data_IF_603927823993
#
_entry.id   IF_603927823993
#
_cell.length_a   1.000
_cell.length_b   1.000
_cell.length_c   1.000
_cell.angle_alpha   90.00
_cell.angle_beta   90.00
_cell.angle_gamma   90.00
#
_symmetry.space_group_name_H-M   'P 1'
#
loop_
_entity.id
_entity.type
_entity.pdbx_description
1 polymer ?
#
# COMPACT_ATOMS: atom_id res chain seq x y z
N UNK A 1 54.62 42.99 -9.59
CA UNK A 1 54.54 41.23 -9.42
C UNK A 1 54.61 41.66 -7.77
N UNK A 2 53.32 40.47 -7.39
CA UNK A 2 53.72 39.41 -6.37
C UNK A 2 51.49 39.24 -5.78
N UNK A 3 51.08 38.49 -6.14
CA UNK A 3 49.99 38.04 -5.59
C UNK A 3 50.16 37.34 -4.69
N UNK A 4 49.16 37.70 -3.47
CA UNK A 4 49.05 37.02 -2.28
C UNK A 4 47.24 36.93 -1.87
N UNK A 5 46.74 36.43 -2.57
CA UNK A 5 44.92 36.19 -2.14
C UNK A 5 45.25 34.65 -2.09
N UNK A 6 45.89 34.08 -0.88
CA UNK A 6 45.79 32.66 -0.31
C UNK A 6 44.78 32.30 0.86
N UNK A 7 44.33 31.51 0.72
CA UNK A 7 43.60 30.87 1.43
C UNK A 7 43.57 31.16 3.54
N UNK A 8 42.23 31.84 3.58
CA UNK A 8 41.91 31.78 4.88
C UNK A 8 40.34 31.45 4.74
N UNK A 9 39.89 30.18 5.21
CA UNK A 9 39.11 29.79 5.63
C UNK A 9 37.38 29.64 5.09
N UNK A 10 37.55 28.58 3.94
CA UNK A 10 36.18 27.84 3.77
C UNK A 10 36.68 26.98 4.88
N UNK A 11 35.63 27.44 6.06
CA UNK A 11 35.24 25.88 7.08
C UNK A 11 34.17 26.19 7.88
N UNK A 12 32.98 26.50 7.69
CA UNK A 12 31.61 25.89 7.97
C UNK A 12 30.74 26.23 7.31
N UNK A 13 30.43 25.00 6.21
CA UNK A 13 29.20 24.60 5.68
C UNK A 13 28.98 23.52 5.47
N UNK A 14 29.27 22.02 6.22
CA UNK A 14 29.40 20.40 5.84
C UNK A 14 28.91 19.76 7.24
N UNK A 15 27.88 20.42 7.80
CA UNK A 15 26.91 19.83 8.62
C UNK A 15 25.04 19.86 8.53
N UNK A 16 24.86 18.82 7.90
CA UNK A 16 23.92 18.88 7.20
C UNK A 16 23.28 18.00 6.29
N UNK A 17 23.46 16.55 6.34
CA UNK A 17 22.60 15.49 5.60
C UNK A 17 22.82 13.81 6.13
N UNK A 18 22.76 13.83 7.51
CA UNK A 18 22.38 12.70 7.88
C UNK A 18 20.90 12.21 8.21
N UNK A 19 20.16 12.98 7.53
CA UNK A 19 18.62 12.67 7.71
C UNK A 19 17.83 12.22 6.67
N UNK A 20 18.26 10.80 6.47
CA UNK A 20 17.32 10.78 5.06
C UNK A 20 16.86 8.76 4.96
N UNK A 21 17.07 8.01 5.43
CA UNK A 21 16.62 6.58 5.72
C UNK A 21 16.24 6.21 6.19
N UNK A 22 15.98 6.93 7.47
CA UNK A 22 14.73 6.55 8.16
C UNK A 22 12.73 6.30 7.75
N UNK A 23 12.72 5.26 7.22
CA UNK A 23 11.15 5.66 6.69
C UNK A 23 10.20 6.35 7.85
N UNK A 24 9.22 7.08 7.35
CA UNK A 24 8.47 6.85 8.83
C UNK A 24 7.41 6.37 9.24
N UNK A 25 7.56 6.19 10.58
CA UNK A 25 6.62 5.28 11.47
C UNK A 25 5.51 5.42 11.35
N UNK A 26 4.38 4.65 11.41
CA UNK A 26 3.30 4.83 11.63
C UNK A 26 2.43 6.23 12.62
N UNK A 27 2.89 6.94 13.70
CA UNK A 27 2.82 7.77 13.81
C UNK A 27 2.94 9.06 13.00
N UNK A 28 4.29 9.10 12.32
CA UNK A 28 4.71 10.29 11.50
C UNK A 28 3.98 10.31 10.18
N UNK A 29 3.05 9.05 9.72
CA UNK A 29 1.88 8.88 8.67
C UNK A 29 0.71 9.01 8.99
N UNK A 30 0.20 8.87 10.63
CA UNK A 30 -0.97 9.52 10.78
C UNK A 30 -0.87 10.76 11.01
N UNK A 31 -0.24 11.52 11.29
CA UNK A 31 -0.10 12.40 11.43
C UNK A 31 0.08 13.74 10.12
N UNK A 32 0.53 13.05 9.12
CA UNK A 32 0.81 13.54 7.76
C UNK A 32 -0.19 13.15 6.95
N UNK A 33 -0.77 12.16 7.23
CA UNK A 33 -2.45 11.37 6.29
C UNK A 33 -3.98 11.43 7.05
N UNK A 34 -3.35 12.03 8.04
CA UNK A 34 -5.36 11.87 9.36
C UNK A 34 -6.19 12.68 8.24
N UNK A 35 -5.65 13.43 7.55
CA UNK A 35 -6.93 13.81 6.81
C UNK A 35 -7.13 12.94 5.47
N UNK A 36 -8.27 12.24 5.73
CA UNK A 36 -9.10 11.66 4.83
C UNK A 36 -9.78 12.40 3.85
N UNK A 37 -10.19 12.45 2.25
CA UNK A 37 -10.85 13.47 1.40
C UNK A 37 -12.00 12.75 1.77
N UNK A 38 -12.95 13.88 1.43
CA UNK A 38 -14.97 13.36 1.66
C UNK A 38 -15.04 12.63 0.74
N UNK A 39 -16.25 11.81 1.25
CA UNK A 39 -16.35 10.16 0.80
C UNK A 39 -15.62 9.19 0.46
N UNK A 40 -13.99 8.81 1.20
CA UNK A 40 -13.29 8.40 0.52
C UNK A 40 -13.19 7.83 2.29
N UNK A 41 -12.96 5.87 2.13
CA UNK A 41 -12.66 5.85 3.33
C UNK A 41 -10.92 5.02 2.98
N UNK A 42 -10.36 4.55 3.91
CA UNK A 42 -8.94 4.38 4.02
C UNK A 42 -8.68 2.08 4.04
N UNK A 43 -7.93 1.71 3.37
CA UNK A 43 -7.45 0.47 3.70
C UNK A 43 -6.22 0.37 3.79
N UNK A 44 -5.52 0.03 5.42
CA UNK A 44 -4.16 0.17 5.64
C UNK A 44 -3.51 -1.58 5.05
N UNK A 45 -2.75 -2.33 4.83
CA UNK A 45 -2.25 -3.08 4.16
C UNK A 45 -1.27 -3.25 4.92
N UNK A 46 -0.71 -3.98 5.72
CA UNK A 46 0.43 -4.15 6.56
C UNK A 46 0.77 -5.80 6.76
N UNK A 47 2.17 -6.11 6.88
CA UNK A 47 2.93 -7.92 6.79
C UNK A 47 3.56 -7.32 8.28
N UNK A 48 3.17 -7.81 9.33
CA UNK A 48 4.08 -8.03 10.65
C UNK A 48 5.33 -8.59 10.40
N UNK A 49 6.26 -8.35 10.88
CA UNK A 49 8.03 -8.75 11.01
C UNK A 49 7.68 -10.15 11.98
N UNK A 50 8.53 -11.45 12.02
CA UNK A 50 8.37 -11.62 13.46
C UNK A 50 10.47 -12.44 13.19
N UNK A 51 10.70 -12.24 14.50
CA UNK A 51 12.44 -12.61 14.16
C UNK A 51 13.02 -14.07 13.23
N UNK A 52 13.69 -13.68 12.23
CA UNK A 52 14.32 -14.64 11.40
C UNK A 52 13.25 -14.97 10.44
N UNK A 53 12.51 -13.97 9.92
CA UNK A 53 11.54 -13.91 8.96
C UNK A 53 12.45 -13.57 7.69
N UNK A 54 12.94 -14.57 6.73
CA UNK A 54 13.65 -14.06 5.33
C UNK A 54 12.47 -12.89 4.60
N UNK A 55 13.93 -12.22 4.28
CA UNK A 55 13.22 -11.19 3.25
C UNK A 55 12.73 -11.68 1.87
N UNK A 56 11.68 -12.42 1.95
CA UNK A 56 11.19 -13.12 1.49
C UNK A 56 10.25 -12.04 0.26
N UNK A 57 10.62 -12.60 -1.20
CA UNK A 57 10.05 -11.40 -2.16
C UNK A 57 8.42 -11.03 -1.68
N UNK A 58 8.39 -9.56 -1.93
CA UNK A 58 7.53 -8.20 -1.83
C UNK A 58 6.61 -8.25 -3.15
N UNK A 59 5.65 -9.59 -2.94
CA UNK A 59 4.28 -9.74 -3.76
C UNK A 59 3.46 -8.42 -3.96
N UNK A 60 3.06 -7.86 -5.03
CA UNK A 60 2.07 -6.84 -5.35
C UNK A 60 0.64 -7.21 -4.33
N UNK A 61 0.32 -6.03 -4.22
CA UNK A 61 -1.19 -6.39 -3.43
C UNK A 61 -2.36 -5.98 -4.33
N UNK A 62 -2.89 -6.55 -4.84
CA UNK A 62 -4.17 -6.31 -5.63
C UNK A 62 -5.35 -5.75 -5.24
N UNK A 63 -5.59 -4.64 -5.46
CA UNK A 63 -6.68 -4.10 -5.35
C UNK A 63 -8.51 -4.06 -6.13
N UNK A 64 -9.17 -4.93 -6.52
CA UNK A 64 -10.06 -5.11 -7.12
C UNK A 64 -9.27 -5.16 -8.75
N UNK A 65 -8.61 -6.43 -8.43
CA UNK A 65 -7.44 -6.52 -9.64
C UNK A 65 -6.34 -5.72 -10.31
N UNK A 66 -6.40 -4.60 -9.55
CA UNK A 66 -5.35 -3.21 -9.67
C UNK A 66 -3.96 -3.20 -8.61
N UNK A 67 -2.56 -3.28 -9.02
CA UNK A 67 -1.89 -3.52 -8.61
C UNK A 67 -1.55 -2.02 -7.55
N UNK A 68 -1.85 -2.37 -6.47
CA UNK A 68 -1.95 -1.02 -5.33
C UNK A 68 -0.46 -0.86 -4.44
N UNK A 69 0.14 -1.80 -4.07
CA UNK A 69 1.40 -1.66 -3.31
C UNK A 69 2.02 -3.16 -3.09
N UNK A 70 2.90 -3.43 -2.56
CA UNK A 70 3.81 -4.18 -2.14
C UNK A 70 3.53 -4.75 -0.64
N UNK A 71 3.62 -5.94 -0.34
CA UNK A 71 3.41 -6.27 1.29
C UNK A 71 4.88 -6.65 1.42
N UNK A 72 5.89 -6.38 2.82
CA UNK A 72 7.02 -6.71 2.96
C UNK A 72 6.50 -6.76 4.72
N UNK A 73 7.54 -8.12 5.04
CA UNK A 73 7.67 -8.40 6.59
C UNK A 73 7.98 -6.85 7.19
N UNK A 74 7.24 -6.31 8.07
CA UNK A 74 7.76 -5.28 9.02
C UNK A 74 7.13 -3.61 8.73
N UNK A 75 6.44 -4.31 7.01
CA UNK A 75 5.67 -2.86 6.76
C UNK A 75 4.33 -2.41 6.34
N UNK A 76 4.03 -1.64 6.01
CA UNK A 76 2.71 -1.14 6.20
C UNK A 76 2.43 -0.33 4.74
N UNK A 77 1.47 -0.14 4.27
CA UNK A 77 1.11 0.90 3.32
C UNK A 77 -0.52 1.18 3.45
N UNK A 78 -1.09 2.02 3.11
CA UNK A 78 -2.29 2.41 2.64
C UNK A 78 -3.12 3.06 1.53
N UNK A 79 -4.15 3.08 0.93
CA UNK A 79 -4.73 3.29 -0.37
C UNK A 79 -6.17 3.83 0.31
N UNK A 80 -6.32 5.04 0.14
CA UNK A 80 -7.84 6.01 -0.20
C UNK A 80 -8.63 5.36 -1.30
N UNK A 81 -9.52 5.19 -0.81
CA UNK A 81 -10.83 4.48 -2.27
C UNK A 81 -12.59 4.90 -1.52
N UNK A 82 -13.38 4.92 -2.39
CA UNK A 82 -14.61 5.87 -2.41
C UNK A 82 -15.12 4.69 -1.25
N UNK A 83 -16.60 4.77 -0.60
CA UNK A 83 -17.31 3.77 -0.31
C UNK A 83 -17.59 2.37 -1.04
N UNK A 84 -17.06 1.47 -0.98
CA UNK A 84 -17.94 0.36 -1.81
C UNK A 84 -17.50 -0.58 -1.26
N UNK A 85 -17.25 -2.46 -1.90
CA UNK A 85 -17.05 -3.47 -1.71
C UNK A 85 -15.75 -3.66 -2.57
N UNK A 86 -14.57 -3.89 -1.53
CA UNK A 86 -12.97 -4.53 -2.16
C UNK A 86 -13.04 -5.53 -2.28
N UNK A 87 -12.36 -6.34 -3.33
CA UNK A 87 -11.43 -7.20 -3.00
C UNK A 87 -9.80 -7.14 -3.21
N UNK A 88 -9.38 -7.55 -2.37
CA UNK A 88 -8.22 -8.09 -1.83
C UNK A 88 -7.18 -9.34 -2.25
N UNK A 89 -6.08 -8.97 -2.79
CA UNK A 89 -5.65 -10.35 -3.34
C UNK A 89 -4.11 -10.14 -3.17
N UNK A 90 -3.46 -11.56 -3.43
CA UNK A 90 -1.67 -11.09 -3.19
C UNK A 90 -1.40 -11.53 -4.18
N UNK A 91 -0.38 -11.36 -5.72
CA UNK A 91 -0.04 -11.97 -6.64
C UNK A 91 1.00 -12.90 -6.14
N UNK A 92 0.82 -13.81 -7.11
CA UNK A 92 1.14 -15.34 -6.80
C UNK A 92 0.63 -15.96 -5.36
N UNK A 93 -0.55 -15.83 -4.91
CA UNK A 93 -1.26 -16.18 -3.88
C UNK A 93 -2.49 -17.00 -4.45
N UNK A 94 -2.19 -18.20 -4.28
CA UNK A 94 -3.78 -18.88 -4.29
C UNK A 94 -4.84 -18.84 -3.42
N UNK A 95 -4.76 -17.61 -2.35
CA UNK A 95 -5.84 -17.74 -1.56
C UNK A 95 -6.57 -17.03 -2.30
N UNK A 96 -7.89 -17.32 -0.97
CA UNK A 96 -9.39 -16.59 -1.76
C UNK A 96 -9.23 -15.03 -1.74
N UNK A 97 -9.81 -14.12 -2.40
CA UNK A 97 -9.96 -12.73 -2.17
C UNK A 97 -10.68 -12.55 -1.15
N UNK A 98 -10.32 -12.11 -0.36
CA UNK A 98 -11.07 -10.73 0.87
C UNK A 98 -11.71 -10.09 0.81
N UNK A 99 -12.53 -9.72 0.57
CA UNK A 99 -14.18 -9.13 0.51
C UNK A 99 -14.25 -7.92 1.61
N UNK A 100 -13.86 -6.26 1.37
CA UNK A 100 -14.09 -5.85 2.59
C UNK A 100 -14.29 -4.65 2.40
N UNK A 101 -15.88 -4.31 3.03
CA UNK A 101 -16.70 -3.13 3.35
C UNK A 101 -15.94 -2.08 3.07
N UNK A 102 -15.96 -0.93 2.46
CA UNK A 102 -15.48 0.30 2.97
C UNK A 102 -16.63 1.56 2.86
N UNK A 103 -16.97 2.15 4.30
CA UNK A 103 -17.56 3.47 4.63
C UNK A 103 -17.00 4.78 4.33
N UNK A 104 -17.40 5.44 3.80
CA UNK A 104 -16.78 6.96 4.12
C UNK A 104 -16.84 7.48 5.22
N UNK A 105 -14.99 8.16 5.78
CA UNK A 105 -14.84 8.37 6.56
C UNK A 105 -14.05 6.83 7.48
N UNK A 106 -14.10 5.70 6.79
CA UNK A 106 -14.29 4.21 7.67
C UNK A 106 -12.43 3.84 7.13
N UNK A 107 -12.06 3.60 8.24
CA UNK A 107 -10.80 2.81 7.88
C UNK A 107 -10.73 1.82 7.95
N UNK A 108 -10.52 0.61 7.90
CA UNK A 108 -10.14 -0.60 7.60
C UNK A 108 -8.84 -1.39 7.39
N UNK A 109 -8.35 -2.26 8.02
CA UNK A 109 -6.98 -2.54 8.74
C UNK A 109 -7.36 -4.19 8.20
N UNK A 110 -6.01 -4.78 7.30
CA UNK A 110 -5.83 -6.35 6.43
C UNK A 110 -4.36 -6.46 6.95
N UNK A 111 -4.34 -7.65 7.77
CA UNK A 111 -3.00 -8.22 8.13
C UNK A 111 -2.82 -9.03 7.14
N UNK A 112 -1.50 -8.62 6.55
CA UNK A 112 -0.70 -10.33 5.48
C UNK A 112 -0.20 -10.92 6.82
N UNK A 113 -0.46 -12.63 6.58
CA UNK A 113 -0.12 -13.03 7.59
C UNK A 113 0.71 -13.76 6.44
N UNK A 114 1.79 -14.66 7.15
CA UNK A 114 2.84 -15.07 6.90
C UNK A 114 2.81 -16.85 7.66
N UNK A 115 1.94 -17.68 6.24
CA UNK A 115 1.99 -19.02 6.98
C UNK A 115 2.52 -19.96 6.50
N UNK A 116 4.23 -20.33 6.76
CA UNK A 116 5.01 -21.16 6.28
C UNK A 116 5.65 -20.40 5.01
N UNK A 117 5.08 -21.48 3.82
CA UNK A 117 5.51 -21.02 2.33
C UNK A 117 4.70 -20.68 1.76
N UNK A 118 3.14 -20.11 2.56
CA UNK A 118 2.55 -19.59 1.62
C UNK A 118 1.76 -18.35 2.57
N UNK A 119 0.97 -16.90 1.87
CA UNK A 119 0.65 -15.97 2.37
C UNK A 119 -1.08 -15.94 2.65
N UNK A 120 -1.27 -15.78 3.50
CA UNK A 120 -2.75 -15.28 4.01
C UNK A 120 -3.24 -13.97 4.30
N UNK A 121 -4.18 -13.49 4.48
CA UNK A 121 -4.69 -12.29 4.64
C UNK A 121 -6.55 -12.11 5.49
N UNK A 122 -6.09 -11.37 6.52
CA UNK A 122 -7.62 -11.32 7.10
C UNK A 122 -7.82 -9.95 7.42
N UNK A 123 -9.26 -9.09 7.71
CA UNK A 123 -9.35 -8.13 8.30
C UNK A 123 -9.51 -8.55 9.82
N UNK A 124 -8.83 -7.39 10.23
CA UNK A 124 -8.26 -7.34 11.76
C UNK A 124 -9.05 -6.16 12.56
N UNK A 125 -9.12 -6.41 13.85
CA UNK A 125 -9.54 -5.18 14.72
C UNK A 125 -8.82 -3.61 14.40
N UNK A 126 -9.22 -2.72 14.46
CA UNK A 126 -8.67 -1.29 14.48
C UNK A 126 -7.28 -1.23 15.81
N UNK A 127 -7.84 -2.23 16.82
CA UNK A 127 -6.87 -1.99 18.35
C UNK A 127 -5.80 -2.59 18.30
N UNK A 128 -6.08 -3.89 17.18
CA UNK A 128 -4.90 -5.05 17.40
C UNK A 128 -4.03 -4.46 16.51
N UNK A 129 -4.48 -3.92 14.80
CA UNK A 129 -3.64 -3.08 14.05
C UNK A 129 -2.73 -1.91 14.44
N UNK A 130 -3.35 -1.95 15.06
CA UNK A 130 -3.10 -0.12 15.72
C UNK A 130 -1.45 -0.38 16.16
N UNK A 131 -1.91 -1.77 17.24
CA UNK A 131 -0.83 -2.00 18.50
C UNK A 131 0.40 -2.66 17.12
N UNK A 132 0.29 -3.20 16.27
CA UNK A 132 0.88 -4.05 15.42
C UNK A 132 2.06 -3.29 14.86
N UNK A 133 1.20 -1.90 13.85
CA UNK A 133 1.67 -0.74 13.21
C UNK A 133 2.99 -0.20 13.80
N UNK A 134 2.55 0.19 15.40
CA UNK A 134 3.05 0.90 16.03
C UNK A 134 5.20 0.84 16.12
N UNK A 135 4.84 -0.76 15.54
CA UNK A 135 6.63 -1.27 15.58
C UNK A 135 6.87 -0.98 13.77
N UNK A 136 5.85 -0.97 13.23
CA UNK A 136 6.29 -0.73 11.72
C UNK A 136 7.01 0.28 10.89
N UNK A 137 7.27 0.44 9.64
CA UNK A 137 8.05 0.74 8.48
C UNK A 137 6.73 1.57 7.18
N UNK A 138 6.68 2.50 7.74
CA UNK A 138 5.84 2.87 6.25
C UNK A 138 6.56 2.76 4.86
N UNK A 139 5.79 1.92 3.97
CA UNK A 139 7.23 1.44 2.72
C UNK A 139 6.03 2.24 1.43
N UNK A 140 4.92 2.98 1.48
CA UNK A 140 4.09 3.81 0.71
C UNK A 140 3.55 2.94 -0.42
N UNK A 141 2.23 2.95 -0.42
CA UNK A 141 1.55 1.98 -1.90
C UNK A 141 2.52 2.71 -3.12
N UNK A 142 2.27 1.87 -4.22
CA UNK A 142 2.95 2.04 -5.45
C UNK A 142 2.92 3.35 -6.06
N UNK A 143 4.00 3.45 -7.35
CA UNK A 143 3.71 4.81 -7.67
C UNK A 143 2.30 5.53 -7.86
N UNK A 144 1.59 5.50 -8.68
CA UNK A 144 0.52 5.69 -8.58
C UNK A 144 -0.67 6.15 -7.20
N UNK A 145 -0.67 5.76 -6.45
CA UNK A 145 -1.33 5.60 -5.06
C UNK A 145 -0.55 6.51 -4.60
N UNK A 146 0.82 6.86 -4.63
CA UNK A 146 1.85 8.03 -3.73
C UNK A 146 1.52 9.41 -5.02
N UNK A 147 1.05 9.46 -6.06
CA UNK A 147 0.53 10.45 -6.74
C UNK A 147 -1.09 10.40 -6.98
N UNK A 148 -1.94 9.81 -6.01
CA UNK A 148 -3.05 10.40 -5.93
C UNK A 148 -3.14 10.60 -4.30
N UNK A 149 -2.79 10.31 -3.62
CA UNK A 149 -2.78 10.95 -2.14
C UNK A 149 -1.76 12.45 -2.31
N UNK A 150 -0.47 12.42 -2.72
CA UNK A 150 -0.02 14.25 -3.12
C UNK A 150 -0.81 15.21 -3.46
N UNK A 151 -2.11 14.53 -4.86
CA UNK A 151 -2.55 14.90 -5.30
C UNK A 151 -3.64 15.66 -4.38
N UNK A 152 -4.38 14.59 -3.66
CA UNK A 152 -5.32 14.74 -2.67
C UNK A 152 -5.47 15.93 -1.62
N UNK A 153 -3.89 15.90 -0.89
CA UNK A 153 -3.62 16.54 -0.30
C UNK A 153 -3.07 17.96 -0.78
N UNK A 154 -3.04 18.47 -1.63
CA UNK A 154 -3.04 19.74 -2.52
C UNK A 154 -3.98 20.58 -2.39
N UNK A 155 -3.71 21.63 -1.82
CA UNK A 155 -5.16 22.85 -1.98
C UNK A 155 -5.37 23.21 -3.26
N UNK A 156 -4.74 22.92 -4.57
CA UNK A 156 -5.05 23.42 -5.52
C UNK A 156 -5.21 21.97 -6.71
N UNK A 157 -5.46 21.04 -6.35
CA UNK A 157 -5.53 20.50 -7.30
C UNK A 157 -7.21 20.19 -8.04
N UNK A 158 -7.26 19.90 -9.35
CA UNK A 158 -8.97 19.57 -9.41
C UNK A 158 -8.41 18.28 -8.95
N UNK A 159 -10.31 18.21 -8.55
CA UNK A 159 -10.87 16.97 -8.24
C UNK A 159 -10.53 15.72 -8.92
N UNK A 160 -9.70 14.82 -8.57
CA UNK A 160 -9.56 13.64 -9.48
C UNK A 160 -10.69 13.50 -10.20
N UNK A 161 -10.94 13.46 -11.68
CA UNK A 161 -11.93 12.56 -12.14
C UNK A 161 -11.87 11.47 -11.97
N UNK A 162 -12.78 10.83 -10.66
CA UNK A 162 -13.16 9.34 -10.65
C UNK A 162 -13.33 8.52 -11.97
N UNK A 163 -11.88 8.09 -12.29
CA UNK A 163 -11.83 7.14 -12.91
C UNK A 163 -12.58 5.91 -11.94
N UNK A 164 -14.21 6.01 -12.99
CA UNK A 164 -15.39 5.12 -12.10
C UNK A 164 -14.52 3.48 -12.01
N UNK A 165 -14.16 3.53 -10.55
CA UNK A 165 -13.75 2.08 -10.26
C UNK A 165 -14.61 1.20 -10.17
N UNK A 166 -15.92 1.29 -11.04
CA UNK A 166 -16.85 0.26 -11.63
C UNK A 166 -15.88 -0.21 -12.42
N UNK A 167 -14.86 -1.68 -11.84
CA UNK A 167 -14.71 -2.27 -13.16
C UNK A 167 -16.47 -2.98 -13.26
N UNK A 168 -16.67 -3.14 -14.59
CA UNK A 168 -17.90 -3.35 -14.66
C UNK A 168 -17.57 -5.12 -14.62
N UNK A 169 -18.70 -5.24 -13.56
CA UNK A 169 -18.96 -6.78 -13.30
C UNK A 169 -20.10 -6.53 -14.54
N UNK A 170 -19.93 -7.31 -15.65
CA UNK A 170 -20.06 -7.57 -16.88
C UNK A 170 -20.91 -8.81 -16.39
N UNK A 171 -22.59 -9.29 -15.80
CA UNK A 171 -22.58 -10.54 -15.57
C UNK A 171 -22.64 -11.58 -17.12
N UNK A 172 -22.34 -10.78 -17.89
CA UNK A 172 -22.30 -11.51 -19.28
C UNK A 172 -20.95 -12.32 -19.74
N UNK A 173 -20.16 -12.39 -18.70
CA UNK A 173 -19.16 -12.66 -18.80
C UNK A 173 -18.79 -14.73 -17.90
N UNK A 174 -20.07 -14.53 -17.08
CA UNK A 174 -20.41 -15.91 -16.32
C UNK A 174 -21.17 -16.97 -16.96
N UNK A 175 -21.12 -16.59 -18.50
CA UNK A 175 -21.89 -17.70 -19.28
C UNK A 175 -20.91 -17.62 -21.28
N UNK A 176 -19.79 -18.90 -20.22
CA UNK A 176 -18.80 -19.09 -21.45
C UNK A 176 -17.96 -20.41 -21.08
N UNK A 177 -18.57 -21.60 -20.26
CA UNK A 177 -17.44 -22.68 -20.26
C UNK A 177 -18.39 -23.40 -21.46
N UNK A 178 -17.51 -22.99 -22.41
CA UNK A 178 -17.51 -23.87 -23.62
C UNK A 178 -16.37 -25.48 -23.05
N UNK A 179 -17.05 -26.33 -23.10
CA UNK A 179 -16.52 -27.51 -22.82
C UNK A 179 -15.43 -28.22 -23.27
N UNK A 180 -14.17 -28.05 -22.89
CA UNK A 180 -13.11 -28.99 -23.74
C UNK A 180 -13.04 -29.99 -23.30
N UNK A 181 -13.22 -30.88 -24.91
CA UNK A 181 -12.85 -32.41 -25.23
C UNK A 181 -12.24 -32.86 -24.60
N UNK A 182 -12.59 -34.07 -23.81
CA UNK A 182 -11.48 -35.36 -23.57
C UNK A 182 -10.59 -35.95 -24.59
N UNK A 183 -9.76 -36.13 -24.73
CA UNK A 183 -8.75 -37.06 -25.51
C UNK A 183 -8.71 -38.27 -25.49
N UNK A 184 -9.53 -38.86 -25.90
CA UNK A 184 -9.42 -40.48 -26.18
C UNK A 184 -8.15 -40.81 -26.52
N UNK A 185 -7.91 -41.78 -25.33
CA UNK A 185 -6.37 -42.27 -25.92
C UNK A 185 -7.11 -43.81 -26.44
N UNK A 186 -6.73 -44.22 -28.08
CA UNK A 186 -6.35 -45.29 -28.41
C UNK A 186 -5.11 -46.40 -28.11
#
# INVERSE_FOLDING_TARGET
MNRRSGLIAILAVTTGMLAACARPSYDKVQDQYASLPAGQGRIYIYQPSSAGDPTTGSPYVLVNGWKTGRTSPGNFFFVNRPAGLYSITVDYNDAAPLMVQLGAGETRYVRVNKGGMKLTYNEETQEKAEAELDSMSYHGAGSRERRAIKRAGSPTAPLPKSRSYAAPLDPAQAAGVESIPVPTVK
#
